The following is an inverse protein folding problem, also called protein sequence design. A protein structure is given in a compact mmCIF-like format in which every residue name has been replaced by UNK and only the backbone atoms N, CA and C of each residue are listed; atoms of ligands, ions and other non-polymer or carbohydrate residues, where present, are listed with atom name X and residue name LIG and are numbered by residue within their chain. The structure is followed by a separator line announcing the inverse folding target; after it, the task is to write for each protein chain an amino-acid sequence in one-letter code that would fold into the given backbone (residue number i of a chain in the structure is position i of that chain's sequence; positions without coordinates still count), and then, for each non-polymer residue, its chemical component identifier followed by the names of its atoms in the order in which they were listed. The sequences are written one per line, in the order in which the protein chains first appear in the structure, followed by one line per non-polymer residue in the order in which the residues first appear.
data_IF_814625298593
#
_entry.id   IF_814625298593
#
_cell.length_a   1.000
_cell.length_b   1.000
_cell.length_c   1.000
_cell.angle_alpha   90.00
_cell.angle_beta   90.00
_cell.angle_gamma   90.00
#
_symmetry.space_group_name_H-M   'P 1'
#
loop_
_entity.id
_entity.type
_entity.pdbx_description
1 polymer ?
#
# COMPACT_ATOMS: atom_id res chain seq x y z
N UNK A 1 -9.11 27.12 -14.21
CA UNK A 1 -7.65 27.68 -14.55
C UNK A 1 -7.16 27.80 -15.72
N UNK A 2 -7.70 28.84 -16.47
CA UNK A 2 -6.63 29.09 -17.61
C UNK A 2 -5.51 29.58 -17.19
N UNK A 3 -4.16 29.86 -17.82
CA UNK A 3 -3.15 30.03 -17.55
C UNK A 3 -3.14 31.61 -18.71
N UNK A 4 -4.25 31.80 -18.95
CA UNK A 4 -4.35 32.94 -20.30
C UNK A 4 -5.58 33.95 -20.10
N UNK A 5 -6.51 33.89 -19.33
CA UNK A 5 -7.78 34.52 -18.79
C UNK A 5 -7.47 36.02 -18.32
N UNK A 6 -6.38 36.79 -18.74
CA UNK A 6 -6.79 38.35 -18.60
C UNK A 6 -6.75 39.43 -20.48
N UNK A 7 -6.78 38.40 -21.23
CA UNK A 7 -7.18 38.37 -22.40
C UNK A 7 -8.65 38.04 -23.05
N UNK A 8 -9.45 39.02 -22.43
CA UNK A 8 -10.67 39.62 -23.46
C UNK A 8 -11.24 38.22 -24.57
N UNK A 9 -11.10 36.86 -24.52
CA UNK A 9 -10.67 35.90 -25.57
C UNK A 9 -10.68 36.13 -27.12
N UNK A 10 -9.25 37.57 -27.01
CA UNK A 10 -8.99 37.63 -28.41
C UNK A 10 -7.79 37.08 -28.60
N UNK A 11 -7.82 36.96 -30.06
CA UNK A 11 -7.04 35.93 -30.64
C UNK A 11 -5.37 36.78 -30.64
N UNK A 12 -4.48 35.65 -29.82
CA UNK A 12 -2.78 36.45 -30.33
C UNK A 12 -2.36 36.11 -31.56
N UNK A 13 -2.05 36.87 -32.53
CA UNK A 13 -1.33 36.92 -33.45
C UNK A 13 0.34 36.49 -32.96
N UNK A 14 0.70 35.38 -33.16
CA UNK A 14 2.16 34.56 -33.01
C UNK A 14 3.11 34.49 -34.11
N UNK A 15 4.19 35.48 -34.24
CA UNK A 15 5.21 35.22 -35.19
C UNK A 15 5.48 33.87 -35.95
N UNK A 16 6.49 33.85 -36.53
CA UNK A 16 6.89 32.73 -37.20
C UNK A 16 8.28 32.46 -35.90
N UNK A 17 8.11 31.07 -35.43
CA UNK A 17 9.22 30.95 -34.68
C UNK A 17 8.76 29.74 -33.63
N UNK A 18 9.82 29.91 -32.77
CA UNK A 18 9.09 29.14 -30.95
C UNK A 18 9.10 30.12 -30.02
N UNK A 19 7.75 30.03 -29.94
CA UNK A 19 6.77 30.62 -28.57
C UNK A 19 7.36 29.33 -27.00
N UNK A 20 7.19 30.24 -26.03
CA UNK A 20 7.00 29.51 -24.79
C UNK A 20 6.22 30.20 -23.75
N UNK A 21 5.24 29.49 -23.30
CA UNK A 21 4.20 29.94 -22.11
C UNK A 21 4.24 29.59 -21.01
N UNK A 22 5.11 29.71 -19.98
CA UNK A 22 6.00 29.46 -18.97
C UNK A 22 4.34 29.70 -17.90
N UNK A 23 4.27 28.61 -16.87
CA UNK A 23 3.06 28.62 -16.50
C UNK A 23 3.65 28.11 -15.28
N UNK A 24 2.42 28.26 -13.81
CA UNK A 24 3.07 28.25 -12.85
C UNK A 24 1.56 27.91 -11.94
N UNK A 25 1.01 26.08 -11.46
CA UNK A 25 -0.09 26.14 -10.76
C UNK A 25 0.44 25.10 -9.56
N UNK A 26 0.17 25.63 -8.22
CA UNK A 26 0.11 25.03 -7.06
C UNK A 26 -0.58 24.15 -7.04
N UNK A 27 0.23 22.89 -6.10
CA UNK A 27 -0.48 21.91 -5.98
C UNK A 27 -1.46 21.53 -4.82
N UNK A 28 -2.45 21.31 -4.48
CA UNK A 28 -3.25 21.21 -2.93
C UNK A 28 -2.05 19.98 -2.39
N UNK A 29 -2.00 20.21 -1.37
CA UNK A 29 -1.32 19.68 -0.24
C UNK A 29 -1.73 18.59 0.02
N UNK A 30 -3.11 18.68 0.44
CA UNK A 30 -3.88 17.26 0.28
C UNK A 30 -4.05 16.02 -0.80
N UNK A 31 -3.19 16.47 -1.78
CA UNK A 31 -3.65 15.66 -3.13
C UNK A 31 -2.75 13.86 -2.28
N UNK A 32 -3.73 12.94 -3.23
CA UNK A 32 -3.00 11.33 -2.75
C UNK A 32 -1.57 11.16 -3.44
N UNK A 33 -0.39 10.00 -2.97
CA UNK A 33 -0.26 9.72 -4.18
C UNK A 33 -0.40 9.39 -4.83
N UNK A 34 0.35 9.51 -6.45
CA UNK A 34 0.21 8.10 -7.32
C UNK A 34 0.19 6.98 -6.85
N UNK A 35 -0.98 6.16 -7.17
CA UNK A 35 -1.11 4.97 -7.46
C UNK A 35 -1.73 4.41 -8.40
N UNK A 36 -0.99 3.59 -9.11
CA UNK A 36 -1.21 2.53 -10.16
C UNK A 36 -1.15 0.70 -10.16
N UNK A 37 -2.77 0.69 -9.61
CA UNK A 37 -3.08 -0.71 -9.90
C UNK A 37 -4.81 -1.26 -10.78
N UNK A 38 -4.48 -2.33 -10.46
CA UNK A 38 -5.52 -3.22 -12.32
C UNK A 38 -6.31 -2.70 -12.50
N UNK A 39 -7.34 -2.62 -10.78
CA UNK A 39 -8.38 -1.82 -10.72
C UNK A 39 -9.10 -0.93 -10.10
N UNK A 40 -8.08 -0.01 -10.40
CA UNK A 40 -7.84 1.61 -10.07
C UNK A 40 -6.51 2.23 -9.83
N UNK A 41 -6.34 3.50 -10.58
CA UNK A 41 -5.20 4.21 -10.04
C UNK A 41 -5.90 5.95 -9.65
N UNK A 42 -4.63 6.27 -9.67
CA UNK A 42 -4.63 7.89 -8.76
C UNK A 42 -3.60 8.06 -10.20
N UNK A 43 -3.66 9.08 -10.88
CA UNK A 43 -2.58 9.51 -11.83
C UNK A 43 -3.11 10.94 -12.43
N UNK A 44 -2.01 12.01 -12.35
CA UNK A 44 -1.75 13.18 -12.95
C UNK A 44 -1.13 13.87 -13.52
N UNK A 45 -2.08 14.34 -14.13
CA UNK A 45 -1.20 15.19 -16.20
C UNK A 45 -1.57 16.44 -15.67
N UNK A 46 -0.42 17.53 -16.22
CA UNK A 46 -1.20 18.46 -17.20
C UNK A 46 -1.60 18.29 -18.30
N UNK A 47 -2.66 19.18 -18.93
CA UNK A 47 -3.10 19.12 -20.06
C UNK A 47 -3.17 20.62 -20.53
N UNK A 48 -2.47 20.94 -22.07
CA UNK A 48 -2.39 21.89 -22.31
C UNK A 48 -3.35 22.29 -23.56
N UNK A 49 -4.20 23.17 -24.33
CA UNK A 49 -4.71 23.22 -25.62
C UNK A 49 -4.99 24.57 -26.12
N UNK A 50 -4.49 24.36 -27.05
CA UNK A 50 -4.52 25.88 -27.88
C UNK A 50 -4.93 25.75 -29.52
N UNK A 51 -6.04 26.94 -29.04
CA UNK A 51 -7.20 26.67 -30.27
C UNK A 51 -6.96 28.10 -31.01
N UNK A 52 -6.62 27.33 -32.80
CA UNK A 52 -6.43 28.56 -33.28
C UNK A 52 -7.88 29.28 -34.00
N UNK A 53 -7.73 30.31 -34.88
CA UNK A 53 -9.17 31.01 -35.45
C UNK A 53 -10.03 30.51 -36.30
N UNK A 54 -9.49 29.77 -36.62
CA UNK A 54 -9.51 28.45 -37.64
C UNK A 54 -10.68 27.71 -37.13
N UNK A 55 -10.89 27.53 -36.04
CA UNK A 55 -11.49 26.71 -34.77
C UNK A 55 -11.04 25.15 -34.51
N UNK A 56 -9.74 24.59 -34.96
CA UNK A 56 -8.77 23.82 -34.88
C UNK A 56 -8.47 23.86 -33.26
N UNK A 57 -8.22 22.88 -32.38
CA UNK A 57 -7.53 22.55 -31.07
C UNK A 57 -6.42 21.91 -30.71
N UNK A 58 -5.35 22.05 -30.88
CA UNK A 58 -4.51 21.46 -30.66
C UNK A 58 -4.02 21.43 -29.11
N UNK A 59 -4.33 19.74 -28.99
CA UNK A 59 -3.83 19.30 -27.12
C UNK A 59 -2.45 18.57 -27.12
N UNK A 60 -2.10 18.90 -25.83
CA UNK A 60 -1.23 18.43 -25.03
C UNK A 60 -1.41 17.69 -23.98
N UNK A 61 -0.62 16.56 -23.64
CA UNK A 61 -0.98 15.96 -22.09
C UNK A 61 0.25 15.53 -21.41
N UNK A 62 0.55 15.87 -20.09
CA UNK A 62 1.67 15.50 -19.95
C UNK A 62 1.91 14.77 -18.36
N UNK A 63 1.94 13.70 -18.08
CA UNK A 63 1.68 13.14 -16.67
C UNK A 63 2.55 13.39 -16.09
N UNK A 64 2.74 13.29 -15.00
CA UNK A 64 3.75 13.52 -14.11
C UNK A 64 3.00 13.00 -12.39
N UNK A 65 4.09 12.48 -11.82
CA UNK A 65 3.99 12.09 -9.93
C UNK A 65 3.87 12.72 -9.01
N UNK A 66 3.02 12.46 -8.54
CA UNK A 66 2.50 13.10 -6.90
C UNK A 66 3.09 12.30 -5.80
N UNK A 67 4.02 12.31 -4.46
CA UNK A 67 4.33 11.63 -3.59
C UNK A 67 3.72 12.50 -2.57
N UNK A 68 3.22 11.99 -1.66
CA UNK A 68 2.38 12.25 -0.57
C UNK A 68 3.25 11.82 0.73
N UNK A 69 4.71 11.91 0.90
CA UNK A 69 5.23 10.61 2.15
C UNK A 69 4.58 10.60 3.46
N UNK A 70 4.32 9.59 4.59
CA UNK A 70 4.39 9.90 5.63
C UNK A 70 5.07 9.86 6.39
N UNK A 71 5.67 11.16 7.21
CA UNK A 71 6.42 11.10 8.40
C UNK A 71 6.14 10.32 9.97
N UNK A 72 6.05 9.02 9.60
CA UNK A 72 6.64 8.33 11.12
C UNK A 72 6.78 8.75 12.39
N UNK A 73 7.70 9.78 12.51
CA UNK A 73 8.35 10.53 13.43
C UNK A 73 6.63 11.57 14.06
N UNK A 74 5.88 11.85 13.27
CA UNK A 74 4.84 12.86 13.32
C UNK A 74 3.35 12.03 13.50
N UNK A 75 3.45 10.78 13.48
CA UNK A 75 2.86 10.09 13.43
C UNK A 75 2.47 9.16 15.48
N UNK A 76 1.23 8.69 15.69
CA UNK A 76 0.93 7.85 17.13
C UNK A 76 2.20 7.58 17.28
N UNK A 77 3.18 7.90 18.50
CA UNK A 77 4.59 7.54 19.26
C UNK A 77 4.35 5.83 19.51
N UNK A 78 3.04 5.16 19.91
CA UNK A 78 2.67 4.06 19.63
C UNK A 78 2.95 3.16 18.56
N UNK A 79 3.35 3.45 17.22
CA UNK A 79 3.96 2.87 15.98
C UNK A 79 5.01 2.63 16.38
N UNK A 80 5.93 3.13 17.34
CA UNK A 80 7.51 2.40 17.68
C UNK A 80 7.33 1.55 18.45
N UNK A 81 6.22 0.98 19.48
CA UNK A 81 6.10 0.32 20.38
C UNK A 81 6.40 -1.09 20.05
N UNK A 82 6.49 -2.07 20.30
CA UNK A 82 5.91 -3.60 20.04
C UNK A 82 4.85 -4.15 19.78
N UNK A 83 4.34 -4.90 19.16
CA UNK A 83 2.76 -5.39 18.83
C UNK A 83 2.96 -7.13 18.86
N UNK A 84 2.58 -7.77 20.03
CA UNK A 84 2.64 -9.31 19.96
C UNK A 84 0.87 -9.51 19.87
N UNK A 85 0.58 -10.40 19.11
CA UNK A 85 -0.74 -11.06 18.73
C UNK A 85 -0.77 -12.86 18.96
N UNK A 86 -1.94 -13.03 19.44
CA UNK A 86 -2.04 -14.69 20.36
C UNK A 86 -3.53 -14.86 19.51
N UNK A 87 -3.39 -15.79 18.89
CA UNK A 87 -4.18 -16.65 18.56
C UNK A 87 -4.19 -18.33 18.85
N UNK A 88 -5.86 -18.96 19.49
CA UNK A 88 -5.92 -19.93 19.44
C UNK A 88 -6.82 -20.61 18.39
N UNK A 89 -6.50 -21.57 17.13
CA UNK A 89 -7.58 -22.50 16.04
C UNK A 89 -7.94 -23.91 16.54
N UNK A 90 -9.07 -24.12 17.12
CA UNK A 90 -9.32 -25.56 17.08
C UNK A 90 -9.68 -25.68 15.90
N UNK A 91 -9.04 -27.46 15.21
CA UNK A 91 -9.00 -28.21 14.20
C UNK A 91 -9.47 -29.14 14.73
N UNK A 92 -10.84 -29.92 14.03
CA UNK A 92 -11.80 -30.78 14.17
C UNK A 92 -12.62 -30.61 15.66
N UNK A 93 -13.30 -31.70 15.24
CA UNK A 93 -14.46 -32.08 16.54
C UNK A 93 -14.09 -33.07 17.03
N UNK A 94 -15.07 -33.56 18.61
CA UNK A 94 -14.32 -34.67 19.50
C UNK A 94 -12.80 -35.12 19.63
N UNK A 95 -12.69 -35.93 20.37
CA UNK A 95 -11.34 -36.96 20.86
C UNK A 95 -10.42 -36.57 19.58
N UNK A 96 -10.55 -36.50 18.59
CA UNK A 96 -9.77 -36.07 17.22
C UNK A 96 -9.32 -35.14 17.11
N UNK A 97 -10.06 -33.37 17.86
CA UNK A 97 -9.89 -32.38 17.63
C UNK A 97 -8.67 -32.04 18.44
N UNK A 98 -7.92 -30.74 18.03
CA UNK A 98 -6.55 -30.72 18.36
C UNK A 98 -6.55 -28.50 18.76
N UNK A 99 -5.79 -28.21 19.01
CA UNK A 99 -5.67 -26.64 19.52
C UNK A 99 -4.53 -26.48 18.16
N UNK A 100 -4.32 -25.54 17.11
CA UNK A 100 -2.97 -24.79 17.18
C UNK A 100 -3.06 -23.27 17.85
N UNK A 101 -1.82 -23.15 18.85
CA UNK A 101 -1.81 -21.75 19.25
C UNK A 101 -0.61 -20.88 18.71
N UNK A 102 -0.51 -20.29 18.11
CA UNK A 102 0.06 -18.91 17.08
C UNK A 102 0.32 -17.76 18.16
N UNK A 103 1.50 -17.14 18.68
CA UNK A 103 1.72 -16.46 19.30
C UNK A 103 3.40 -15.52 18.07
N UNK A 104 2.86 -14.28 18.09
CA UNK A 104 3.70 -13.89 17.05
C UNK A 104 3.77 -12.32 17.77
N UNK A 105 5.29 -11.85 17.64
CA UNK A 105 5.67 -10.67 17.44
C UNK A 105 6.48 -9.57 16.67
N UNK A 106 6.38 -8.54 16.34
CA UNK A 106 6.77 -7.07 16.05
C UNK A 106 7.55 -6.59 16.84
N UNK A 107 8.73 -5.71 16.26
CA UNK A 107 9.40 -5.02 17.25
C UNK A 107 8.93 -3.40 17.48
N UNK A 108 8.36 -2.94 15.94
CA UNK A 108 6.92 -2.18 15.96
C UNK A 108 5.79 -2.15 14.85
N UNK A 109 5.41 -1.16 14.65
CA UNK A 109 3.88 -1.35 14.17
C UNK A 109 3.94 -0.45 12.36
N UNK A 110 5.09 0.73 12.86
CA UNK A 110 5.10 1.11 11.31
C UNK A 110 6.99 1.05 11.19
N UNK A 111 6.40 0.90 9.66
CA UNK A 111 8.36 0.58 8.93
C UNK A 111 8.01 1.39 7.76
N UNK A 112 9.33 1.66 7.67
CA UNK A 112 9.58 2.47 5.87
C UNK A 112 10.42 1.88 5.09
N UNK A 113 9.91 1.60 4.04
CA UNK A 113 10.80 1.10 2.63
C UNK A 113 12.28 0.73 3.00
N UNK A 114 13.21 -0.69 2.83
CA UNK A 114 14.26 -0.87 2.90
C UNK A 114 14.81 -1.41 4.67
N UNK A 115 13.76 -1.01 5.16
CA UNK A 115 13.72 -1.47 6.85
C UNK A 115 13.64 -2.75 7.27
N UNK A 116 13.94 -3.41 8.31
CA UNK A 116 13.33 -5.47 8.68
C UNK A 116 12.27 -4.72 9.63
N UNK A 117 11.54 -5.75 9.52
CA UNK A 117 10.61 -6.15 10.31
C UNK A 117 11.08 -7.56 11.53
N UNK A 118 11.26 -7.07 12.24
CA UNK A 118 11.91 -8.08 13.43
C UNK A 118 10.55 -9.03 13.84
N UNK A 119 10.42 -10.53 13.48
CA UNK A 119 9.80 -11.11 14.09
C UNK A 119 10.43 -12.22 15.08
N UNK A 120 9.40 -12.61 16.09
CA UNK A 120 9.24 -13.37 17.44
C UNK A 120 8.07 -14.16 17.33
N UNK A 121 7.97 -15.56 16.96
CA UNK A 121 6.98 -16.61 17.16
C UNK A 121 7.31 -17.64 17.91
N UNK A 122 6.30 -18.47 18.34
CA UNK A 122 5.78 -19.43 19.00
C UNK A 122 4.63 -19.93 18.57
N UNK A 123 4.64 -21.24 17.67
CA UNK A 123 3.34 -22.01 17.37
C UNK A 123 3.68 -23.43 18.32
N UNK A 124 2.26 -23.57 18.78
CA UNK A 124 2.20 -24.64 19.43
C UNK A 124 1.36 -26.09 18.69
N UNK A 125 1.73 -26.90 18.03
CA UNK A 125 0.52 -27.61 17.52
C UNK A 125 -0.08 -29.09 18.54
N UNK A 126 -1.15 -28.59 19.12
CA UNK A 126 -1.63 -29.82 20.10
C UNK A 126 -2.50 -30.42 19.28
N UNK A 127 -2.42 -30.27 18.01
CA UNK A 127 -3.25 -31.26 17.04
C UNK A 127 -2.64 -32.82 16.89
N UNK A 128 -3.31 -33.54 16.20
CA UNK A 128 -2.89 -34.64 16.15
C UNK A 128 -2.29 -35.08 14.42
N UNK A 129 -2.66 -33.59 13.75
CA UNK A 129 -1.76 -33.89 12.37
C UNK A 129 -0.51 -32.92 12.60
N UNK A 130 -0.26 -33.00 11.42
CA UNK A 130 1.50 -32.14 11.79
C UNK A 130 1.24 -30.99 10.53
N UNK A 131 1.38 -29.87 10.76
CA UNK A 131 1.46 -28.77 10.14
C UNK A 131 3.07 -28.59 8.78
N UNK A 132 2.51 -28.69 7.72
CA UNK A 132 2.97 -29.06 6.41
C UNK A 132 3.74 -28.46 6.25
N UNK A 133 3.53 -26.77 6.50
CA UNK A 133 4.21 -25.48 5.87
C UNK A 133 3.80 -24.35 7.71
N UNK A 134 4.79 -23.64 7.89
CA UNK A 134 4.51 -22.58 8.63
C UNK A 134 5.23 -21.79 7.78
N UNK A 135 4.78 -20.23 7.41
CA UNK A 135 4.91 -19.03 6.82
C UNK A 135 4.59 -17.72 7.85
N UNK A 136 5.43 -17.07 7.48
CA UNK A 136 5.61 -15.24 8.12
C UNK A 136 5.69 -14.71 7.10
N UNK A 137 4.16 -14.05 6.46
CA UNK A 137 4.87 -13.08 5.65
C UNK A 137 4.18 -11.61 5.33
N UNK A 138 4.64 -10.54 4.09
CA UNK A 138 4.35 -9.53 4.24
C UNK A 138 3.20 -9.49 3.12
N UNK A 139 1.96 -9.33 3.93
CA UNK A 139 1.15 -8.79 2.85
C UNK A 139 0.57 -7.22 2.52
N UNK A 140 0.57 -6.72 1.09
CA UNK A 140 0.00 -5.54 1.00
C UNK A 140 -1.69 -6.48 0.95
N UNK A 141 -2.62 -5.37 1.06
CA UNK A 141 -4.12 -5.60 0.41
C UNK A 141 -4.51 -4.26 0.01
N UNK A 142 -4.82 -4.30 -1.02
CA UNK A 142 -5.33 -3.06 -2.08
C UNK A 142 -6.72 -3.57 -1.72
N UNK A 143 -7.75 -2.40 -1.49
CA UNK A 143 -9.00 -2.50 -1.36
C UNK A 143 -9.66 -1.21 -2.44
N UNK A 144 -10.53 -1.52 -3.17
CA UNK A 144 -10.77 -0.57 -4.35
C UNK A 144 -12.54 -0.39 -3.72
N UNK A 145 -12.99 1.08 -3.35
CA UNK A 145 -14.56 1.13 -2.90
C UNK A 145 -15.28 1.72 -4.01
N UNK A 146 -16.48 2.05 -3.96
CA UNK A 146 -17.61 3.07 -4.38
C UNK A 146 -18.32 2.87 -4.07
N UNK A 147 -18.97 3.96 -3.66
CA UNK A 147 -20.48 4.59 -2.62
C UNK A 147 -20.19 3.74 -1.43
N UNK A 148 -19.00 3.87 -0.56
CA UNK A 148 -18.97 3.00 0.23
C UNK A 148 -18.50 1.47 0.58
N UNK A 149 -18.79 1.17 -0.15
CA UNK A 149 -19.03 -0.18 -0.34
C UNK A 149 -17.70 -0.75 -1.12
N UNK A 150 -17.10 -2.00 -0.53
CA UNK A 150 -15.88 -2.77 -1.27
C UNK A 150 -16.32 -3.55 -2.61
N UNK A 151 -15.65 -2.84 -3.82
CA UNK A 151 -15.81 -3.62 -5.00
C UNK A 151 -14.91 -4.47 -5.38
N UNK A 152 -13.93 -4.35 -5.01
CA UNK A 152 -12.44 -5.45 -5.24
C UNK A 152 -11.76 -5.18 -4.08
N UNK A 153 -10.44 -6.08 -3.85
CA UNK A 153 -9.98 -6.55 -3.00
C UNK A 153 -8.60 -7.24 -3.79
N UNK A 154 -7.29 -6.86 -4.02
CA UNK A 154 -6.24 -7.78 -4.02
C UNK A 154 -5.66 -7.85 -3.30
N UNK A 155 -4.62 -8.57 -2.96
CA UNK A 155 -3.74 -8.73 -1.90
C UNK A 155 -2.49 -9.77 -2.40
N UNK A 156 -1.43 -9.18 -1.98
CA UNK A 156 -0.05 -9.40 -2.36
C UNK A 156 1.15 -9.65 -1.85
N UNK A 157 1.75 -11.40 -2.03
CA UNK A 157 2.71 -11.36 -0.82
C UNK A 157 3.98 -10.48 -1.12
N UNK A 158 4.46 -9.59 -0.59
CA UNK A 158 5.90 -9.21 -0.56
C UNK A 158 7.06 -9.45 -0.39
N UNK A 159 7.12 -10.38 1.09
CA UNK A 159 8.19 -11.09 1.09
C UNK A 159 7.60 -12.08 2.15
N UNK A 160 8.54 -13.28 2.15
CA UNK A 160 8.23 -14.34 3.47
C UNK A 160 9.33 -15.21 4.27
N UNK A 161 9.02 -15.51 5.34
CA UNK A 161 9.70 -16.59 6.05
C UNK A 161 9.00 -17.74 6.03
N UNK A 162 9.80 -18.79 5.39
CA UNK A 162 9.34 -19.99 5.26
C UNK A 162 9.80 -20.77 6.64
N UNK A 163 9.34 -21.63 7.25
CA UNK A 163 9.69 -22.62 8.26
C UNK A 163 9.53 -24.25 8.25
N UNK A 164 10.27 -25.29 8.56
CA UNK A 164 9.55 -26.31 8.08
C UNK A 164 8.78 -26.87 8.99
N UNK A 165 8.41 -28.27 8.84
CA UNK A 165 7.45 -28.66 9.00
C UNK A 165 7.35 -29.10 10.54
N UNK A 166 6.20 -28.40 11.08
CA UNK A 166 5.97 -29.04 12.76
C UNK A 166 5.49 -30.11 12.58
N UNK A 167 5.99 -31.09 13.81
CA UNK A 167 5.38 -32.48 13.69
C UNK A 167 4.32 -32.26 14.91
N UNK A 168 2.68 -33.68 15.32
CA UNK A 168 1.97 -33.41 15.73
C UNK A 168 2.16 -33.28 17.56
N UNK A 169 1.98 -32.55 18.25
CA UNK A 169 2.58 -32.28 19.56
C UNK A 169 3.42 -31.36 19.69
N UNK A 170 4.03 -30.89 18.79
CA UNK A 170 5.32 -30.33 18.65
C UNK A 170 5.11 -28.92 18.77
N UNK A 171 5.75 -28.08 19.12
CA UNK A 171 6.55 -26.29 19.15
C UNK A 171 7.33 -26.42 17.97
N UNK A 172 7.45 -24.72 17.22
CA UNK A 172 8.19 -24.05 16.47
C UNK A 172 8.52 -22.62 17.35
N UNK A 173 10.16 -22.44 17.41
CA UNK A 173 10.10 -21.09 17.93
C UNK A 173 11.28 -20.20 17.34
N UNK A 174 10.69 -19.28 16.68
CA UNK A 174 11.63 -17.90 15.50
C UNK A 174 11.81 -17.10 16.83
N UNK A 175 12.71 -16.38 17.10
CA UNK A 175 13.29 -15.74 18.05
C UNK A 175 14.35 -14.38 17.19
N UNK A 176 14.48 -15.03 15.67
CA UNK A 176 15.51 -13.77 15.23
C UNK A 176 14.57 -13.76 13.96
N UNK A 177 13.91 -14.04 13.14
CA UNK A 177 13.17 -13.58 12.44
C UNK A 177 13.27 -12.65 11.78
N UNK A 178 12.64 -12.61 10.80
CA UNK A 178 13.16 -10.77 9.80
C UNK A 178 12.34 -11.01 7.93
N UNK A 179 11.73 -9.64 7.50
CA UNK A 179 11.10 -9.40 6.55
C UNK A 179 11.55 -8.22 6.07
N UNK A 180 12.50 -8.17 4.97
CA UNK A 180 12.60 -7.07 4.71
C UNK A 180 11.28 -6.00 4.35
N UNK A 181 11.19 -4.48 4.22
CA UNK A 181 10.20 -4.22 3.54
C UNK A 181 10.30 -3.66 1.98
N UNK A 182 10.22 -3.89 1.23
CA UNK A 182 10.24 -3.28 -0.36
C UNK A 182 9.71 -1.78 -0.67
N UNK A 183 10.53 -1.53 -1.89
CA UNK A 183 9.95 -0.46 -2.35
C UNK A 183 8.16 -0.16 -2.51
N UNK A 184 7.24 0.47 -1.73
CA UNK A 184 6.13 0.31 -1.63
C UNK A 184 5.36 1.38 -1.52
N UNK A 185 4.52 1.61 -2.05
CA UNK A 185 3.87 3.10 -2.02
C UNK A 185 3.03 3.23 -0.49
N UNK A 186 3.05 4.52 0.02
CA UNK A 186 2.91 4.66 1.46
C UNK A 186 1.53 4.24 2.03
N UNK A 187 1.33 3.16 3.05
CA UNK A 187 0.12 3.08 3.78
C UNK A 187 -1.01 4.18 3.83
N UNK A 188 -2.37 3.74 3.33
CA UNK A 188 -3.33 4.33 2.96
C UNK A 188 -2.90 5.81 1.87
N UNK A 189 -3.47 5.92 1.48
CA UNK A 189 -3.36 7.29 -0.08
C UNK A 189 -3.88 8.43 0.69
N UNK A 190 -3.65 9.13 1.75
CA UNK A 190 -4.15 10.57 2.39
C UNK A 190 -5.07 11.28 1.31
N UNK A 191 -6.29 11.79 1.67
CA UNK A 191 -7.22 12.50 0.79
C UNK A 191 -7.73 11.31 -0.16
N UNK A 192 -7.43 10.33 -0.40
CA UNK A 192 -8.09 9.00 -1.52
C UNK A 192 -9.35 7.93 -0.11
N UNK A 193 -10.20 8.25 -0.99
CA UNK A 193 -11.16 7.27 -0.16
C UNK A 193 -12.12 5.96 -0.92
N UNK A 194 -11.24 6.00 -2.16
CA UNK A 194 -11.43 4.88 -3.04
C UNK A 194 -10.91 3.85 -3.11
N UNK A 195 -9.54 4.04 -2.73
CA UNK A 195 -8.16 3.41 -2.72
C UNK A 195 -7.93 3.11 -1.60
N UNK A 196 -7.37 2.00 -0.84
CA UNK A 196 -7.33 1.57 0.30
C UNK A 196 -6.29 0.74 0.37
N UNK A 197 -4.49 0.95 0.42
CA UNK A 197 -3.60 0.45 1.16
C UNK A 197 -3.23 -0.09 2.27
N UNK A 198 -2.94 -1.03 2.68
CA UNK A 198 -2.99 -1.65 3.96
C UNK A 198 -1.41 -2.99 4.31
N UNK A 199 -0.51 -2.87 5.20
CA UNK A 199 0.07 -4.02 5.06
C UNK A 199 0.12 -4.85 6.25
N UNK A 200 0.12 -6.08 6.14
CA UNK A 200 0.18 -7.13 7.63
C UNK A 200 1.25 -7.83 7.60
N UNK A 201 1.97 -8.33 8.75
CA UNK A 201 2.72 -9.69 9.10
C UNK A 201 0.95 -10.93 9.06
N UNK A 202 1.03 -11.73 7.87
CA UNK A 202 0.32 -13.02 8.36
C UNK A 202 1.29 -14.23 8.61
N UNK A 203 0.28 -14.64 9.46
CA UNK A 203 0.94 -16.50 9.20
C UNK A 203 0.18 -17.49 8.86
N UNK A 204 0.41 -18.36 8.59
CA UNK A 204 -0.23 -19.27 7.80
C UNK A 204 0.23 -20.42 7.48
N UNK A 205 -0.32 -21.74 8.14
CA UNK A 205 0.09 -22.86 8.91
C UNK A 205 -1.09 -24.26 7.96
#
# INVERSE_FOLDING_TARGET
MKLLDDFDNKPILLSAGVHCFPFKLGLPVSLPSTFLGQHGWIQYYCKTSLQESSGITHKNQQVFIVLNPIDLNLEDPLLSDPLEASVNHRIGVGPLGGTIRCNVGLDKRAYVPGENILLTGEIHNQTKLAIKLLKYALIETVQFFAHGKLLHQERRELAALVRERIKSGSRDVLQNGHLTVPPLPPTNLLGCHLIRIRYSVCVSI
#
